data_IF_480174680693
#
_entry.id   IF_480174680693
#
_cell.length_a   1.000
_cell.length_b   1.000
_cell.length_c   1.000
_cell.angle_alpha   90.00
_cell.angle_beta   90.00
_cell.angle_gamma   90.00
#
_symmetry.space_group_name_H-M   'P 1'
#
loop_
_entity.id
_entity.type
_entity.pdbx_description
1 polymer ?
#
# COMPACT_ATOMS: atom_id res chain seq x y z
N UNK A 1 9.29 7.18 32.17
CA UNK A 1 8.86 7.62 30.41
C UNK A 1 7.65 7.78 30.10
N UNK A 2 7.18 8.46 29.64
CA UNK A 2 5.21 8.98 29.20
C UNK A 2 5.46 8.90 27.69
N UNK A 3 4.31 8.29 27.59
CA UNK A 3 3.93 8.09 25.47
C UNK A 3 2.42 8.80 25.62
N UNK A 4 2.24 9.43 24.58
CA UNK A 4 1.22 10.47 23.92
C UNK A 4 -0.33 9.30 24.17
N UNK A 5 0.15 7.68 23.68
CA UNK A 5 -0.90 7.12 23.75
C UNK A 5 -0.44 5.50 23.55
N UNK A 6 -1.11 4.67 23.95
CA UNK A 6 -0.96 3.48 23.73
C UNK A 6 0.11 2.68 22.83
N UNK A 7 -0.53 3.37 21.59
CA UNK A 7 0.31 2.75 20.31
C UNK A 7 1.47 3.57 19.96
N UNK A 8 2.21 4.94 20.29
CA UNK A 8 3.04 5.20 20.67
C UNK A 8 4.04 4.28 21.49
N UNK A 9 3.60 4.20 22.62
CA UNK A 9 4.06 3.00 23.47
C UNK A 9 4.98 1.69 23.28
N UNK A 10 3.45 1.31 21.94
CA UNK A 10 3.71 0.30 21.08
C UNK A 10 4.74 -0.05 20.10
N UNK A 11 5.08 0.99 19.26
CA UNK A 11 5.96 1.52 18.30
C UNK A 11 7.53 1.81 19.35
N UNK A 12 7.79 2.49 20.15
CA UNK A 12 9.10 2.60 20.85
C UNK A 12 9.55 0.94 21.41
N UNK A 13 8.50 0.53 21.80
CA UNK A 13 9.02 -0.55 22.31
C UNK A 13 9.27 -1.84 21.45
N UNK A 14 8.36 -1.93 20.36
CA UNK A 14 9.24 -2.60 19.09
C UNK A 14 10.28 -2.02 18.57
N UNK A 15 10.45 -0.70 18.13
CA UNK A 15 12.07 -0.32 17.85
C UNK A 15 13.23 -0.85 19.08
N UNK A 16 12.75 -1.02 19.91
CA UNK A 16 13.89 -1.14 21.03
C UNK A 16 14.07 -2.45 20.92
N UNK A 17 12.85 -3.59 21.01
CA UNK A 17 12.87 -4.99 20.95
C UNK A 17 13.94 -5.34 19.67
N UNK A 18 13.51 -4.46 18.87
CA UNK A 18 14.45 -5.14 17.45
C UNK A 18 15.95 -4.53 17.78
N UNK A 19 15.92 -3.04 18.23
CA UNK A 19 17.19 -3.10 18.26
C UNK A 19 18.06 -3.73 19.28
N UNK A 20 17.82 -4.35 20.57
CA UNK A 20 18.52 -4.88 21.69
C UNK A 20 18.35 -6.52 20.97
N UNK A 21 17.06 -6.65 19.74
CA UNK A 21 17.66 -8.25 19.03
C UNK A 21 17.18 -9.13 20.06
N UNK A 22 15.96 -9.11 20.49
CA UNK A 22 15.62 -10.21 21.45
C UNK A 22 13.79 -10.36 21.27
N UNK A 23 13.35 -11.53 21.45
CA UNK A 23 11.88 -11.64 21.49
C UNK A 23 11.28 -11.93 22.65
N UNK A 24 9.74 -10.95 22.27
CA UNK A 24 9.16 -10.56 23.63
C UNK A 24 7.70 -11.28 23.93
N UNK A 25 7.33 -11.28 24.85
CA UNK A 25 6.13 -12.26 25.10
C UNK A 25 5.24 -11.28 25.45
N UNK A 26 4.30 -11.18 24.99
CA UNK A 26 2.99 -10.14 25.72
C UNK A 26 2.02 -10.99 26.62
N UNK A 27 2.30 -10.59 28.39
CA UNK A 27 1.32 -11.12 28.99
C UNK A 27 0.10 -11.16 29.17
N UNK A 28 -0.02 -9.34 28.55
CA UNK A 28 -0.98 -8.84 28.51
C UNK A 28 -0.86 -7.32 27.87
N UNK A 29 -1.87 -7.19 26.63
CA UNK A 29 -1.85 -6.68 25.09
C UNK A 29 -3.61 -5.60 25.68
N UNK A 30 -3.83 -4.87 26.37
CA UNK A 30 -5.00 -4.25 25.86
C UNK A 30 -5.05 -2.87 25.73
N UNK A 31 -6.28 -2.31 25.52
CA UNK A 31 -5.72 -0.49 25.24
C UNK A 31 -5.81 0.13 26.59
N UNK A 32 -5.68 -0.63 27.61
CA UNK A 32 -5.41 0.30 28.92
C UNK A 32 -4.48 0.07 29.93
N UNK A 33 -3.52 -1.80 29.63
CA UNK A 33 -2.45 -1.75 29.86
C UNK A 33 -1.71 -2.53 29.01
N UNK A 34 -0.40 -2.99 29.20
CA UNK A 34 0.55 -3.84 28.19
C UNK A 34 1.72 -4.18 29.18
N UNK A 35 2.01 -5.55 29.35
CA UNK A 35 2.94 -6.03 29.94
C UNK A 35 3.64 -7.30 28.83
N UNK A 36 4.77 -6.97 28.65
CA UNK A 36 5.55 -7.67 27.99
C UNK A 36 6.93 -8.33 28.96
N UNK A 37 7.52 -10.07 28.62
CA UNK A 37 8.46 -10.63 29.00
C UNK A 37 9.55 -10.38 28.21
N UNK A 38 10.83 -11.35 28.66
CA UNK A 38 11.53 -11.23 27.13
C UNK A 38 11.08 -13.21 27.07
N UNK A 39 11.17 -13.39 26.19
CA UNK A 39 10.41 -14.82 25.65
C UNK A 39 11.65 -16.26 26.04
N UNK A 40 13.11 -15.52 26.35
CA UNK A 40 13.71 -16.64 26.71
C UNK A 40 13.40 -16.95 28.34
N UNK A 41 13.88 -18.00 28.58
CA UNK A 41 13.75 -19.01 30.27
C UNK A 41 14.65 -18.45 30.83
N UNK A 42 14.88 -18.27 32.20
CA UNK A 42 15.74 -17.16 33.14
C UNK A 42 15.63 -15.48 32.93
N UNK A 43 15.37 -15.53 31.92
CA UNK A 43 15.49 -13.87 31.71
C UNK A 43 14.35 -13.10 32.58
N UNK A 44 15.07 -12.38 33.41
CA UNK A 44 14.64 -11.08 34.51
C UNK A 44 13.56 -9.78 33.58
N UNK A 45 14.13 -9.35 32.18
CA UNK A 45 13.69 -8.57 31.77
C UNK A 45 11.73 -8.60 31.56
N UNK A 46 11.69 -7.34 31.92
CA UNK A 46 10.03 -7.29 32.13
C UNK A 46 9.27 -5.76 32.02
N UNK A 47 8.51 -5.36 31.21
CA UNK A 47 8.03 -4.51 31.48
C UNK A 47 6.45 -4.34 31.36
N UNK A 48 6.07 -3.12 32.02
CA UNK A 48 4.29 -2.59 32.41
C UNK A 48 4.77 -1.66 31.79
N UNK A 49 3.24 -1.20 31.34
CA UNK A 49 3.15 0.13 30.87
C UNK A 49 1.32 0.37 30.71
N UNK A 50 0.32 1.43 31.27
CA UNK A 50 -0.76 1.61 31.41
C UNK A 50 -0.95 3.53 31.39
N UNK A 51 -2.36 3.68 31.05
CA UNK A 51 -2.37 5.32 30.85
C UNK A 51 -2.28 6.01 32.47
N UNK A 52 -2.15 7.13 32.50
CA UNK A 52 -2.23 7.91 33.92
C UNK A 52 -3.68 8.27 33.96
N UNK A 53 -3.84 8.96 35.13
CA UNK A 53 -5.26 9.37 35.38
C UNK A 53 -6.09 9.94 34.51
N UNK A 54 -5.42 10.14 33.29
CA UNK A 54 -6.05 11.22 32.01
C UNK A 54 -6.43 10.50 31.10
N UNK A 55 -6.53 8.93 31.49
CA UNK A 55 -7.09 7.50 30.29
C UNK A 55 -6.41 7.86 29.13
N UNK A 56 -5.66 8.53 28.75
CA UNK A 56 -4.87 8.69 27.49
C UNK A 56 -3.37 8.54 27.21
N UNK A 57 -2.28 9.42 28.52
CA UNK A 57 -1.25 9.17 28.31
C UNK A 57 -0.96 7.83 29.09
N UNK A 58 0.04 7.27 28.49
CA UNK A 58 0.42 5.52 28.58
C UNK A 58 2.05 6.20 29.72
N UNK A 59 2.03 5.26 29.89
CA UNK A 59 3.35 5.76 31.11
C UNK A 59 3.94 4.28 31.56
N UNK A 60 5.23 4.14 31.44
CA UNK A 60 5.97 3.02 32.10
C UNK A 60 5.93 2.92 33.53
N UNK A 61 5.35 2.14 33.92
CA UNK A 61 4.94 1.95 35.59
C UNK A 61 6.11 0.88 36.11
N UNK A 62 6.33 0.00 35.68
CA UNK A 62 7.42 -1.02 35.95
C UNK A 62 8.36 -1.62 34.59
N UNK A 63 9.52 -0.99 34.99
CA UNK A 63 10.57 -1.88 33.92
C UNK A 63 11.70 -2.70 34.72
N UNK A 64 12.18 -3.92 34.55
CA UNK A 64 13.22 -4.73 34.64
C UNK A 64 14.27 -4.34 34.08
N UNK A 65 14.88 -4.14 33.73
CA UNK A 65 15.91 -3.61 32.01
C UNK A 65 17.03 -4.70 32.33
N UNK A 66 17.12 -5.05 33.34
CA UNK A 66 18.32 -6.35 32.93
C UNK A 66 17.91 -7.36 31.82
N UNK A 67 18.76 -7.48 30.70
CA UNK A 67 18.72 -8.33 29.50
C UNK A 67 19.82 -8.91 29.00
N UNK A 68 20.30 -10.43 29.82
CA UNK A 68 21.63 -11.29 29.50
C UNK A 68 21.39 -12.03 28.30
N UNK A 69 20.45 -12.03 27.82
CA UNK A 69 20.10 -13.07 26.45
C UNK A 69 21.12 -12.88 25.35
N UNK A 70 21.56 -13.61 24.55
CA UNK A 70 22.06 -13.31 23.81
C UNK A 70 21.25 -12.84 22.23
N UNK A 71 21.79 -11.63 21.44
CA UNK A 71 21.06 -11.08 20.38
C UNK A 71 20.87 -12.65 19.22
N UNK A 72 19.28 -12.11 18.76
CA UNK A 72 18.69 -12.86 17.85
C UNK A 72 18.21 -12.43 16.32
N UNK A 73 18.96 -12.25 15.15
CA UNK A 73 18.58 -11.85 13.99
C UNK A 73 16.97 -12.18 13.72
N UNK A 74 16.10 -12.81 14.21
CA UNK A 74 14.87 -13.11 14.14
C UNK A 74 14.13 -12.84 15.16
N UNK A 75 13.34 -11.36 14.79
CA UNK A 75 12.94 -10.67 15.84
C UNK A 75 11.22 -10.34 15.12
N UNK A 76 10.21 -11.21 15.87
CA UNK A 76 8.63 -10.92 15.48
C UNK A 76 8.33 -9.54 15.17
N UNK A 77 9.25 -8.82 16.16
CA UNK A 77 8.80 -7.37 16.12
C UNK A 77 9.25 -6.71 14.73
N UNK A 78 9.87 -7.04 14.13
CA UNK A 78 10.77 -6.94 12.59
C UNK A 78 10.12 -6.97 11.70
N UNK A 79 8.48 -6.92 11.67
CA UNK A 79 7.59 -7.74 10.85
C UNK A 79 7.67 -6.70 9.02
N UNK A 80 6.90 -6.96 8.44
CA UNK A 80 6.88 -6.29 6.98
C UNK A 80 6.34 -4.82 7.33
N UNK A 81 5.19 -4.66 8.12
CA UNK A 81 4.91 -3.73 8.18
C UNK A 81 5.82 -2.31 9.08
N UNK A 82 6.71 -3.07 10.01
CA UNK A 82 7.72 -2.27 10.67
C UNK A 82 8.93 -1.91 10.02
N UNK A 83 9.38 -3.36 8.54
CA UNK A 83 10.16 -2.68 7.40
C UNK A 83 9.81 -2.05 6.75
N UNK A 84 8.56 -1.80 6.43
CA UNK A 84 8.21 -0.52 5.56
C UNK A 84 8.17 0.68 5.67
N UNK A 85 8.07 1.01 6.77
CA UNK A 85 8.09 2.28 7.37
C UNK A 85 9.83 2.78 7.50
N UNK A 86 10.50 1.80 7.26
CA UNK A 86 12.18 2.25 7.03
C UNK A 86 12.93 2.03 6.05
N UNK A 87 11.79 1.33 5.36
CA UNK A 87 12.15 1.48 3.56
C UNK A 87 11.30 2.82 2.37
N UNK A 88 10.15 3.27 3.04
CA UNK A 88 9.76 4.37 2.70
C UNK A 88 10.57 5.42 2.00
N UNK A 89 11.35 5.79 2.94
CA UNK A 89 12.12 7.06 2.16
C UNK A 89 13.19 6.33 1.47
N UNK A 90 13.84 5.54 1.58
CA UNK A 90 14.91 4.41 0.34
C UNK A 90 13.98 4.33 -0.89
N UNK A 91 13.16 3.62 -0.80
CA UNK A 91 11.96 3.36 -1.77
C UNK A 91 11.45 5.01 -2.78
N UNK A 92 11.61 5.98 -1.69
CA UNK A 92 11.33 7.15 -2.70
C UNK A 92 12.76 7.74 -3.60
N UNK A 93 13.74 7.55 -2.74
CA UNK A 93 14.77 7.94 -3.84
C UNK A 93 15.21 6.44 -4.58
N UNK A 94 15.18 5.62 -4.19
CA UNK A 94 15.44 4.11 -5.72
C UNK A 94 14.09 3.41 -5.41
N UNK A 95 13.00 3.88 -6.08
CA UNK A 95 12.26 2.62 -6.41
C UNK A 95 12.25 1.49 -7.04
N UNK A 96 13.44 0.94 -7.63
CA UNK A 96 13.48 -0.04 -8.13
C UNK A 96 14.52 -0.98 -7.35
N UNK A 97 14.76 -0.44 -5.99
CA UNK A 97 15.67 -1.56 -5.44
C UNK A 97 14.92 -2.80 -5.02
N UNK A 98 16.07 -3.53 -5.45
CA UNK A 98 15.57 -5.24 -5.52
C UNK A 98 15.93 -5.51 -3.90
N UNK A 99 15.34 -6.84 -3.82
CA UNK A 99 15.05 -7.59 -2.33
C UNK A 99 16.33 -7.49 -1.84
N UNK A 100 17.62 -8.12 -2.42
CA UNK A 100 19.37 -7.71 -2.06
C UNK A 100 19.64 -6.72 -1.93
N UNK A 101 19.16 -5.95 -2.21
CA UNK A 101 19.41 -3.94 -1.77
C UNK A 101 18.47 -3.60 -0.69
N UNK A 102 17.45 -4.24 -0.28
CA UNK A 102 16.77 -3.86 0.62
C UNK A 102 17.28 -4.85 2.06
N UNK A 103 17.48 -5.87 2.00
CA UNK A 103 18.46 -7.01 2.67
C UNK A 103 19.65 -6.47 3.32
N UNK A 104 20.47 -5.42 2.55
CA UNK A 104 21.29 -4.96 2.39
C UNK A 104 21.14 -3.49 3.60
N UNK A 105 20.16 -2.73 3.74
CA UNK A 105 19.82 -1.95 4.02
C UNK A 105 19.19 -2.75 5.21
N UNK A 106 18.58 -3.47 5.63
CA UNK A 106 18.05 -3.94 6.79
C UNK A 106 19.38 -4.50 7.70
N UNK A 107 20.56 -4.54 7.19
CA UNK A 107 21.29 -5.29 8.06
C UNK A 107 21.74 -3.90 9.22
N UNK A 108 22.00 -2.54 9.03
CA UNK A 108 21.72 -2.30 9.89
C UNK A 108 20.81 -2.09 11.11
N UNK A 109 20.17 -2.69 10.71
CA UNK A 109 19.33 -3.10 12.38
C UNK A 109 19.69 -4.46 12.85
N UNK A 110 20.54 -5.09 12.46
CA UNK A 110 21.26 -6.56 12.83
C UNK A 110 20.22 -7.57 12.34
N UNK A 111 19.29 -7.09 11.34
CA UNK A 111 18.04 -8.53 11.36
C UNK A 111 18.37 -9.20 10.11
N UNK A 112 17.89 -10.37 9.96
CA UNK A 112 17.60 -11.20 9.08
C UNK A 112 16.52 -11.72 8.62
N UNK A 113 15.18 -11.04 7.93
CA UNK A 113 14.21 -11.57 7.45
C UNK A 113 14.20 -12.31 6.43
N UNK A 114 12.97 -13.74 6.31
CA UNK A 114 12.78 -14.03 5.61
C UNK A 114 12.55 -13.28 3.78
N UNK A 115 13.20 -13.98 2.63
CA UNK A 115 12.77 -13.33 1.83
C UNK A 115 11.36 -12.87 1.40
N UNK A 116 10.22 -13.41 1.43
CA UNK A 116 8.81 -13.35 1.31
C UNK A 116 9.04 -11.97 2.30
N UNK A 117 8.78 -11.48 3.46
CA UNK A 117 8.60 -10.66 4.05
C UNK A 117 9.40 -9.21 3.34
N UNK A 118 10.71 -9.40 2.83
CA UNK A 118 11.27 -8.63 1.86
C UNK A 118 10.06 -8.18 0.95
N UNK A 119 9.66 -8.87 0.42
CA UNK A 119 8.84 -8.90 -0.84
C UNK A 119 7.57 -7.57 -0.10
N UNK A 120 6.86 -8.20 0.96
CA UNK A 120 5.83 -7.74 1.65
C UNK A 120 6.10 -6.40 2.05
N UNK A 121 7.28 -6.39 2.72
CA UNK A 121 7.41 -4.57 3.23
C UNK A 121 7.53 -3.69 2.24
N UNK A 122 8.52 -4.02 0.80
CA UNK A 122 8.29 -3.50 -0.11
C UNK A 122 7.38 -2.84 -0.74
N UNK A 123 6.70 -3.88 -0.84
CA UNK A 123 5.07 -3.65 -1.70
C UNK A 123 4.43 -3.04 -0.68
N UNK A 124 4.35 -3.33 0.61
CA UNK A 124 3.52 -1.95 1.59
C UNK A 124 4.21 -0.38 1.73
N UNK A 125 5.75 -0.60 1.27
CA UNK A 125 6.20 0.94 1.19
C UNK A 125 5.43 1.42 0.17
N UNK A 126 5.67 1.02 -1.36
CA UNK A 126 5.54 1.40 -2.04
C UNK A 126 3.96 2.27 -2.29
N UNK A 127 3.18 1.22 -1.76
CA UNK A 127 1.84 1.64 -1.62
C UNK A 127 1.49 3.11 -0.51
N UNK A 128 2.41 3.56 0.28
CA UNK A 128 2.62 4.63 1.19
C UNK A 128 3.23 5.71 0.33
N UNK A 129 4.06 5.16 -0.96
CA UNK A 129 4.23 6.03 -1.79
C UNK A 129 3.60 6.76 -2.89
N UNK A 130 3.25 5.35 -3.59
CA UNK A 130 1.94 5.74 -4.78
C UNK A 130 0.80 5.52 -4.79
N UNK A 131 0.14 5.45 -3.63
CA UNK A 131 -1.01 4.89 -2.62
C UNK A 131 -1.48 3.16 -3.40
N UNK A 132 -2.74 2.63 -3.12
CA UNK A 132 -3.01 1.96 -3.98
C UNK A 132 -3.48 1.99 -5.33
N UNK A 133 -3.58 0.78 -6.11
CA UNK A 133 -4.17 0.65 -7.49
C UNK A 133 -5.77 1.18 -7.13
N UNK A 134 -6.20 0.49 -5.93
CA UNK A 134 -7.33 1.02 -5.25
C UNK A 134 -7.97 2.18 -5.33
N UNK A 135 -6.56 3.00 -4.76
CA UNK A 135 -7.08 4.49 -4.77
C UNK A 135 -7.04 5.48 -5.94
N UNK A 136 -6.50 4.55 -6.84
CA UNK A 136 -6.12 5.04 -8.11
C UNK A 136 -7.64 4.65 -9.26
N UNK A 137 -8.08 3.75 -8.78
CA UNK A 137 -9.56 3.38 -9.57
C UNK A 137 -10.74 4.70 -9.42
N UNK A 138 -10.34 4.74 -7.34
CA UNK A 138 -11.21 5.14 -7.51
C UNK A 138 -11.07 7.17 -7.76
N UNK A 139 -10.69 7.39 -8.21
CA UNK A 139 -9.83 8.73 -9.06
C UNK A 139 -10.41 9.00 -10.44
N UNK A 140 -11.00 7.72 -11.02
CA UNK A 140 -11.48 7.61 -12.64
C UNK A 140 -12.70 8.54 -12.73
N UNK A 141 -13.87 8.56 -11.81
CA UNK A 141 -15.16 9.22 -12.15
C UNK A 141 -14.51 10.55 -12.11
N UNK A 142 -13.68 11.46 -11.05
CA UNK A 142 -13.40 12.83 -10.71
C UNK A 142 -12.52 13.07 -12.36
N UNK A 143 -11.69 11.76 -12.58
CA UNK A 143 -10.34 12.28 -13.63
C UNK A 143 -11.15 12.19 -14.91
N UNK A 144 -12.18 11.63 -15.19
CA UNK A 144 -13.24 11.25 -16.12
C UNK A 144 -14.15 13.41 -16.31
N UNK A 145 -14.49 13.46 -15.38
CA UNK A 145 -15.09 15.03 -15.33
C UNK A 145 -14.19 15.85 -15.45
N UNK A 146 -13.05 15.77 -14.98
CA UNK A 146 -11.81 16.89 -15.15
C UNK A 146 -11.53 17.03 -17.01
N UNK A 147 -11.39 15.78 -17.48
CA UNK A 147 -11.31 16.01 -19.19
C UNK A 147 -12.71 16.46 -19.69
N UNK A 148 -13.41 16.28 -19.70
CA UNK A 148 -14.90 17.07 -20.05
C UNK A 148 -14.83 18.33 -19.82
N UNK A 149 -14.51 18.51 -18.86
CA UNK A 149 -14.06 20.22 -18.17
C UNK A 149 -12.93 20.68 -18.72
N UNK A 150 -11.77 20.47 -18.87
CA UNK A 150 -11.46 20.95 -19.92
C UNK A 150 -10.89 21.19 -20.87
N UNK A 151 -11.40 20.15 -22.00
CA UNK A 151 -10.84 19.44 -22.87
C UNK A 151 -12.38 19.61 -23.75
N UNK A 152 -12.92 20.68 -23.90
CA UNK A 152 -14.53 20.45 -24.52
C UNK A 152 -14.33 19.83 -26.16
N UNK A 153 -15.42 18.99 -26.33
CA UNK A 153 -15.81 17.86 -27.58
C UNK A 153 -15.21 16.91 -27.11
N UNK A 154 -14.18 16.69 -26.03
CA UNK A 154 -13.65 14.94 -25.56
C UNK A 154 -14.69 14.56 -24.85
N UNK A 155 -14.54 13.13 -25.43
CA UNK A 155 -15.74 12.13 -25.59
C UNK A 155 -15.17 10.82 -24.08
N UNK A 156 -15.65 10.94 -22.74
CA UNK A 156 -15.31 9.97 -21.67
C UNK A 156 -16.44 8.99 -20.96
N UNK A 157 -16.62 7.86 -21.78
CA UNK A 157 -17.54 7.10 -21.32
C UNK A 157 -16.44 6.31 -19.84
N UNK A 158 -17.21 6.14 -18.77
CA UNK A 158 -17.44 5.08 -17.85
C UNK A 158 -18.38 4.29 -17.23
N UNK A 159 -17.36 2.97 -17.28
CA UNK A 159 -18.52 2.00 -17.44
C UNK A 159 -18.29 0.92 -15.47
N UNK A 160 -19.15 0.50 -15.15
CA UNK A 160 -19.23 -0.42 -13.96
C UNK A 160 -19.66 -1.64 -14.33
N UNK A 161 -19.63 -2.91 -13.79
CA UNK A 161 -20.29 -3.93 -13.79
C UNK A 161 -21.25 -3.77 -12.75
N UNK A 162 -22.52 -4.20 -13.15
CA UNK A 162 -23.87 -3.94 -12.71
C UNK A 162 -23.68 -5.72 -12.52
N UNK A 163 -24.24 -6.13 -10.67
CA UNK A 163 -24.26 -6.83 -9.77
C UNK A 163 -25.45 -7.87 -10.92
N UNK A 164 -24.81 -9.30 -11.01
CA UNK A 164 -25.77 -10.28 -11.64
C UNK A 164 -26.58 -10.69 -11.12
N UNK A 165 -27.03 -9.88 -10.06
CA UNK A 165 -28.45 -10.88 -8.86
C UNK A 165 -29.73 -10.44 -9.16
N UNK A 166 -30.06 -10.37 -10.39
CA UNK A 166 -31.41 -9.74 -11.15
C UNK A 166 -31.81 -11.13 -11.99
N UNK A 167 -31.87 -12.10 -10.98
CA UNK A 167 -32.79 -14.04 -11.72
C UNK A 167 -33.82 -14.05 -10.77
N UNK A 168 -34.02 -13.54 -9.63
CA UNK A 168 -35.60 -13.97 -9.38
C UNK A 168 -35.96 -12.58 -9.14
N UNK A 169 -37.20 -12.18 -9.30
CA UNK A 169 -38.07 -11.03 -9.66
C UNK A 169 -38.64 -10.39 -8.75
N UNK A 170 -37.64 -9.94 -7.79
CA UNK A 170 -38.27 -9.06 -6.31
C UNK A 170 -37.85 -7.68 -6.31
N UNK A 171 -38.20 -6.67 -6.65
CA UNK A 171 -37.75 -5.12 -6.49
C UNK A 171 -36.81 -5.03 -5.48
N UNK A 172 -35.64 -5.21 -5.47
CA UNK A 172 -34.08 -4.77 -4.55
C UNK A 172 -33.51 -3.72 -5.21
N UNK A 173 -33.91 -2.40 -5.27
CA UNK A 173 -33.08 -1.74 -5.96
C UNK A 173 -31.72 -1.88 -5.08
N UNK A 174 -30.73 -2.72 -5.56
CA UNK A 174 -29.27 -2.61 -4.51
C UNK A 174 -28.05 -2.30 -5.68
N UNK A 175 -28.12 -1.04 -6.31
CA UNK A 175 -26.91 -0.45 -5.87
C UNK A 175 -25.85 -1.28 -5.24
N UNK A 176 -24.75 -1.87 -5.80
CA UNK A 176 -23.68 -2.39 -5.30
C UNK A 176 -23.34 -1.02 -4.27
N UNK A 177 -22.73 -1.25 -2.91
CA UNK A 177 -22.44 -0.33 -1.74
C UNK A 177 -21.02 0.56 -2.55
N UNK A 178 -20.30 -0.15 -3.48
CA UNK A 178 -19.29 -0.03 -4.03
C UNK A 178 -19.32 -0.50 -5.36
N UNK A 179 -19.75 0.77 -6.61
CA UNK A 179 -19.76 0.57 -7.72
C UNK A 179 -18.24 0.04 -8.00
N UNK A 180 -18.45 -1.90 -9.04
CA UNK A 180 -16.98 -2.23 -9.43
C UNK A 180 -16.32 -1.56 -10.59
N UNK A 181 -15.30 -0.79 -10.84
CA UNK A 181 -14.72 -0.51 -12.25
C UNK A 181 -14.98 -1.86 -13.28
N UNK A 182 -15.57 -1.38 -14.72
CA UNK A 182 -15.23 -2.40 -16.15
C UNK A 182 -14.45 -1.90 -16.50
N UNK A 183 -14.68 -0.62 -17.46
CA UNK A 183 -13.73 0.05 -18.32
C UNK A 183 -14.07 1.61 -18.28
N UNK A 184 -12.92 1.89 -19.14
CA UNK A 184 -13.56 3.24 -19.41
C UNK A 184 -12.50 3.51 -20.81
N UNK A 185 -13.56 4.40 -21.25
CA UNK A 185 -13.28 4.87 -23.16
C UNK A 185 -13.08 6.52 -22.87
N UNK A 186 -12.30 6.90 -23.12
CA UNK A 186 -11.12 8.13 -23.23
C UNK A 186 -10.80 8.51 -24.97
N UNK A 187 -11.20 9.31 -25.85
CA UNK A 187 -11.18 10.01 -26.71
C UNK A 187 -11.31 11.05 -26.74
N UNK A 188 -10.06 11.89 -27.14
CA UNK A 188 -9.53 13.30 -26.84
C UNK A 188 -9.96 14.01 -27.83
N UNK A 189 -10.67 15.24 -28.43
CA UNK A 189 -11.29 15.88 -29.26
C UNK A 189 -9.86 15.96 -30.53
N UNK A 190 -8.82 16.58 -29.68
CA UNK A 190 -7.89 16.76 -30.85
C UNK A 190 -7.46 16.15 -31.51
N UNK A 191 -6.73 14.29 -30.38
CA UNK A 191 -6.74 13.10 -31.55
C UNK A 191 -8.10 12.53 -32.37
N UNK A 192 -9.35 13.00 -32.29
CA UNK A 192 -10.70 12.72 -32.92
C UNK A 192 -10.00 13.44 -33.85
N UNK A 193 -9.94 14.63 -34.04
CA UNK A 193 -9.72 15.66 -34.68
C UNK A 193 -8.38 15.28 -36.17
N UNK A 194 -7.49 15.41 -35.62
CA UNK A 194 -6.27 14.93 -36.02
C UNK A 194 -6.76 13.46 -36.83
N UNK A 195 -7.42 12.79 -36.30
CA UNK A 195 -7.34 11.11 -37.42
C UNK A 195 -8.38 11.79 -38.85
N UNK A 196 -9.63 12.44 -38.07
CA UNK A 196 -10.08 12.67 -39.37
C UNK A 196 -9.74 13.73 -40.41
N UNK A 197 -8.78 14.76 -40.14
CA UNK A 197 -8.24 15.54 -40.57
C UNK A 197 -6.98 15.30 -41.51
N UNK A 198 -6.21 14.35 -40.76
CA UNK A 198 -4.67 14.45 -40.81
C UNK A 198 -4.34 12.39 -41.37
N UNK A 199 -5.44 11.70 -40.96
CA UNK A 199 -4.67 10.42 -41.38
C UNK A 199 -5.81 9.91 -42.24
N UNK A 200 -5.09 8.51 -43.13
CA UNK A 200 -5.73 7.46 -43.91
C UNK A 200 -6.68 7.07 -43.15
N UNK A 201 -7.93 6.97 -44.30
CA UNK A 201 -9.54 6.20 -43.61
C UNK A 201 -8.78 4.64 -43.30
N UNK A 202 -8.13 4.55 -42.18
CA UNK A 202 -7.61 3.25 -41.94
C UNK A 202 -7.55 3.62 -40.35
N UNK A 203 -8.12 2.94 -39.33
CA UNK A 203 -8.18 2.57 -38.03
C UNK A 203 -7.56 1.67 -37.39
N UNK A 204 -6.05 1.07 -36.72
CA UNK A 204 -5.39 0.18 -36.03
C UNK A 204 -6.07 0.34 -34.60
N UNK A 205 -6.27 -1.04 -33.99
CA UNK A 205 -6.13 -0.74 -32.87
C UNK A 205 -4.88 -1.81 -32.27
N UNK A 206 -3.83 -1.34 -31.08
CA UNK A 206 -3.55 -1.82 -30.15
C UNK A 206 -3.84 -2.13 -28.93
N UNK A 207 -3.14 -3.40 -28.00
CA UNK A 207 -3.31 -4.14 -27.25
C UNK A 207 -2.40 -4.10 -26.12
N UNK A 208 -2.14 -3.66 -24.90
CA UNK A 208 -1.30 -4.03 -23.93
C UNK A 208 -1.83 -4.72 -22.96
N UNK A 209 -1.34 -5.45 -22.58
CA UNK A 209 -1.66 -6.35 -20.80
C UNK A 209 -0.92 -5.39 -19.65
N UNK A 210 -1.95 -4.97 -18.81
CA UNK A 210 -1.82 -3.90 -17.69
C UNK A 210 -1.33 -5.09 -16.63
N UNK A 211 -0.08 -4.64 -16.33
CA UNK A 211 0.91 -5.31 -15.01
C UNK A 211 -0.05 -4.51 -13.89
N UNK A 212 -0.09 -5.59 -12.80
CA UNK A 212 -0.75 -5.44 -11.53
C UNK A 212 -1.51 -6.61 -11.03
N UNK A 213 -2.76 -6.22 -10.00
CA UNK A 213 -3.49 -6.92 -9.03
C UNK A 213 -5.05 -7.16 -9.85
N UNK A 214 -4.96 -6.52 -10.62
CA UNK A 214 -6.35 -6.64 -11.49
C UNK A 214 -6.55 -6.56 -12.39
N UNK A 215 -5.72 -6.94 -13.41
CA UNK A 215 -5.04 -6.87 -15.00
C UNK A 215 -5.84 -6.42 -15.64
N UNK A 216 -6.52 -6.56 -16.88
CA UNK A 216 -6.76 -6.00 -17.93
C UNK A 216 -5.86 -5.90 -18.99
N UNK A 217 -6.25 -5.25 -20.03
CA UNK A 217 -5.67 -4.54 -21.13
C UNK A 217 -6.12 -3.19 -21.86
N UNK A 218 -5.49 -2.60 -21.69
CA UNK A 218 -5.31 -1.45 -22.05
C UNK A 218 -5.18 -1.21 -23.86
N UNK A 219 -6.31 -0.86 -24.76
CA UNK A 219 -5.88 -0.54 -25.84
C UNK A 219 -6.19 0.58 -26.53
N UNK A 220 -5.15 1.08 -27.54
CA UNK A 220 -4.92 2.52 -28.01
C UNK A 220 -5.33 1.78 -29.38
N UNK A 221 -6.29 3.00 -29.85
CA UNK A 221 -6.40 3.36 -31.44
C UNK A 221 -5.30 4.26 -32.19
N UNK A 222 -4.87 3.32 -33.43
CA UNK A 222 -3.71 4.14 -34.60
C UNK A 222 -4.60 4.45 -35.43
N UNK A 223 -3.71 5.52 -35.91
CA UNK A 223 -3.85 6.15 -37.43
C UNK A 223 -2.97 6.31 -37.99
N UNK A 224 -2.41 5.87 -39.22
CA UNK A 224 -1.58 6.13 -40.61
C UNK A 224 -1.63 7.79 -41.22
N UNK A 225 -0.60 8.21 -41.22
CA UNK A 225 -0.90 9.59 -41.29
C UNK A 225 -0.48 9.73 -43.03
N UNK A 226 -0.04 11.12 -43.47
CA UNK A 226 -0.29 11.49 -44.70
C UNK A 226 1.69 10.45 -44.95
N UNK A 227 2.48 10.55 -44.29
CA UNK A 227 3.39 9.76 -44.52
C UNK A 227 4.11 8.23 -44.29
N UNK A 228 2.87 7.88 -43.91
CA UNK A 228 2.41 6.50 -43.42
C UNK A 228 3.11 6.26 -42.22
N UNK A 229 3.30 6.93 -41.28
CA UNK A 229 3.73 6.91 -39.94
C UNK A 229 2.67 6.64 -39.32
N UNK A 230 2.41 5.91 -37.85
CA UNK A 230 1.86 5.87 -36.95
C UNK A 230 1.33 7.30 -36.09
N UNK A 231 -0.13 7.51 -35.72
CA UNK A 231 -0.54 8.75 -35.13
C UNK A 231 -1.28 7.79 -34.58
N UNK A 232 -0.60 8.04 -32.76
CA UNK A 232 -1.60 8.44 -31.65
C UNK A 232 -2.13 9.00 -30.75
#
# INVERSE_FOLDING_TARGET
MIFENVDKFREVLRDYVVQEGFVIVRLKNERTRMTCKCAADGCSWRIHASPLSDGVTFAIKSLKAEHTCVRVKRVKEANSSWMSKKLVQILRENPDMKARGIKHELQKYSIDPPYMQLYRARKKALEQIDGSYGDSYSKLPHYAEMVRRSNHGSIVKLQYNQDENDDDGDLVSSIPIVPSFKRIFVGLDALKKGILQGCSPFLGFDGCHLKGPYGGVLLAAIGLDGNKDYFH
#
